data_IF_914089526085
#
_entry.id   IF_914089526085
#
_cell.length_a   1.000
_cell.length_b   1.000
_cell.length_c   1.000
_cell.angle_alpha   90.00
_cell.angle_beta   90.00
_cell.angle_gamma   90.00
#
_symmetry.space_group_name_H-M   'P 1'
#
loop_
_entity.id
_entity.type
_entity.pdbx_description
1 polymer ?
#
# COMPACT_ATOMS: atom_id res chain seq x y z
N UNK A 1 -3.98 -26.94 -2.55
CA UNK A 1 -4.70 -26.60 -1.05
C UNK A 1 -3.39 -26.69 -0.34
N UNK A 2 -3.65 -27.71 1.33
CA UNK A 2 -2.60 -27.35 2.16
C UNK A 2 -1.40 -27.72 2.21
N UNK A 3 -0.66 -28.83 1.16
CA UNK A 3 0.81 -28.21 0.82
C UNK A 3 1.05 -26.86 0.21
N UNK A 4 0.42 -26.79 -0.84
CA UNK A 4 0.98 -25.31 -1.20
C UNK A 4 0.62 -23.95 0.30
N UNK A 5 -0.23 -24.03 1.02
CA UNK A 5 -0.44 -23.47 2.19
C UNK A 5 0.84 -23.44 2.90
N UNK A 6 0.88 -24.62 3.85
CA UNK A 6 2.43 -24.71 4.45
C UNK A 6 3.51 -24.16 3.23
N UNK A 7 3.67 -24.28 2.15
CA UNK A 7 4.81 -23.93 1.20
C UNK A 7 4.84 -22.42 1.86
N UNK A 8 3.61 -21.77 1.14
CA UNK A 8 3.17 -20.78 1.35
C UNK A 8 3.42 -19.83 2.68
N UNK A 9 3.09 -20.47 4.08
CA UNK A 9 3.35 -20.18 5.00
C UNK A 9 5.16 -20.36 5.57
N UNK A 10 5.57 -21.13 4.95
CA UNK A 10 7.28 -21.09 5.07
C UNK A 10 8.06 -20.38 4.39
N UNK A 11 8.11 -19.82 3.10
CA UNK A 11 8.41 -18.78 2.36
C UNK A 11 8.42 -17.23 2.77
N UNK A 12 6.46 -17.05 3.66
CA UNK A 12 6.17 -15.86 4.12
C UNK A 12 7.70 -16.01 5.32
N UNK A 13 7.49 -16.90 6.04
CA UNK A 13 8.69 -16.67 7.17
C UNK A 13 10.28 -16.59 6.83
N UNK A 14 10.62 -17.03 5.75
CA UNK A 14 11.93 -16.75 4.97
C UNK A 14 11.97 -15.63 4.29
N UNK A 15 11.07 -15.00 3.66
CA UNK A 15 11.16 -13.62 3.40
C UNK A 15 11.51 -12.84 4.01
N UNK A 16 10.93 -13.06 5.56
CA UNK A 16 11.23 -11.92 6.78
C UNK A 16 12.67 -11.94 6.74
N UNK A 17 13.46 -12.73 7.20
CA UNK A 17 14.38 -12.66 7.24
C UNK A 17 15.43 -11.92 7.20
N UNK A 18 15.61 -11.99 5.65
CA UNK A 18 16.96 -11.13 5.11
C UNK A 18 16.80 -11.02 3.43
N UNK A 19 17.57 -9.80 3.14
CA UNK A 19 17.81 -9.60 1.38
C UNK A 19 18.38 -10.40 0.94
N UNK A 20 19.22 -11.92 1.35
CA UNK A 20 19.86 -12.67 0.87
C UNK A 20 18.78 -14.16 0.50
N UNK A 21 18.30 -14.49 1.59
CA UNK A 21 16.72 -15.26 1.06
C UNK A 21 16.07 -15.03 0.17
N UNK A 22 15.69 -13.63 0.13
CA UNK A 22 14.70 -13.25 -0.78
C UNK A 22 15.09 -12.66 -2.14
N UNK A 23 16.57 -12.82 -2.28
CA UNK A 23 17.09 -12.85 -3.65
C UNK A 23 17.17 -14.32 -4.10
N UNK A 24 17.45 -15.36 -2.99
CA UNK A 24 17.16 -17.18 -3.36
C UNK A 24 15.57 -17.03 -4.01
N UNK A 25 15.00 -17.02 -3.27
CA UNK A 25 13.58 -16.81 -3.69
C UNK A 25 13.60 -16.29 -5.42
N UNK A 26 14.10 -15.28 -5.72
CA UNK A 26 14.01 -14.97 -7.02
C UNK A 26 14.73 -15.94 -8.05
N UNK A 27 15.93 -16.02 -7.70
CA UNK A 27 16.61 -16.91 -8.66
C UNK A 27 16.02 -18.10 -8.67
N UNK A 28 15.48 -18.67 -7.60
CA UNK A 28 14.43 -19.72 -7.64
C UNK A 28 13.13 -19.36 -8.91
N UNK A 29 12.87 -18.26 -8.92
CA UNK A 29 11.98 -17.69 -9.96
C UNK A 29 10.92 -18.36 -8.99
N UNK A 30 10.75 -18.12 -7.90
CA UNK A 30 9.12 -18.60 -7.13
C UNK A 30 8.49 -17.22 -7.14
N UNK A 31 8.88 -15.95 -8.01
CA UNK A 31 7.86 -14.78 -8.15
C UNK A 31 6.50 -15.12 -8.22
N UNK A 32 6.70 -15.66 -10.09
CA UNK A 32 5.45 -16.40 -10.54
C UNK A 32 4.62 -16.99 -10.02
N UNK A 33 4.83 -18.23 -9.47
CA UNK A 33 4.10 -18.99 -8.31
C UNK A 33 3.29 -18.40 -7.08
N UNK A 34 4.48 -17.39 -6.37
CA UNK A 34 3.81 -16.84 -5.54
C UNK A 34 2.32 -15.85 -6.27
N UNK A 35 3.00 -15.20 -7.37
CA UNK A 35 1.60 -14.32 -8.12
C UNK A 35 0.32 -15.37 -8.27
N UNK A 36 0.85 -16.23 -9.21
CA UNK A 36 -0.24 -16.70 -9.46
C UNK A 36 -1.32 -17.40 -8.14
N UNK A 37 -0.72 -17.42 -6.84
CA UNK A 37 -1.47 -17.93 -5.58
C UNK A 37 -2.28 -16.75 -5.35
N UNK A 38 -1.79 -15.45 -5.69
CA UNK A 38 -2.52 -14.23 -4.92
C UNK A 38 -3.71 -14.54 -5.97
N UNK A 39 -4.19 -14.84 -6.66
CA UNK A 39 -5.55 -14.99 -7.76
C UNK A 39 -6.32 -16.20 -7.41
N UNK A 40 -5.65 -16.98 -6.58
CA UNK A 40 -6.78 -18.87 -5.97
C UNK A 40 -7.95 -18.11 -5.32
N UNK A 41 -8.89 -18.88 -5.74
CA UNK A 41 -10.43 -18.84 -5.35
C UNK A 41 -10.38 -19.23 -3.45
N UNK A 42 -9.39 -19.74 -3.27
CA UNK A 42 -9.08 -20.57 -1.52
C UNK A 42 -8.36 -18.99 -1.04
N UNK A 43 -9.05 -18.42 -0.09
CA UNK A 43 -9.02 -17.12 0.17
C UNK A 43 -7.81 -17.48 1.26
N UNK A 44 -7.26 -18.14 2.12
CA UNK A 44 -6.67 -18.67 3.07
C UNK A 44 -4.81 -18.68 1.95
N UNK A 45 -4.77 -19.27 0.69
CA UNK A 45 -3.81 -19.03 -0.24
C UNK A 45 -3.45 -18.06 -0.80
N UNK A 46 -4.52 -16.75 -1.10
CA UNK A 46 -5.00 -15.48 -1.44
C UNK A 46 -4.50 -14.79 -0.49
N UNK A 47 -4.26 -14.99 0.70
CA UNK A 47 -3.72 -14.15 1.27
C UNK A 47 -2.90 -14.23 2.14
N UNK A 48 -1.97 -15.88 2.01
CA UNK A 48 -0.63 -16.24 2.61
C UNK A 48 -0.08 -15.62 1.52
N UNK A 49 -0.16 -16.08 0.22
CA UNK A 49 0.30 -15.33 -1.22
C UNK A 49 0.43 -13.80 -1.04
N UNK A 50 -0.25 -13.31 -0.72
CA UNK A 50 -0.26 -11.96 -0.63
C UNK A 50 0.35 -11.36 0.42
N UNK A 51 0.76 -12.08 1.76
CA UNK A 51 1.66 -11.43 2.57
C UNK A 51 3.16 -11.92 2.83
N UNK A 52 3.26 -12.89 1.85
CA UNK A 52 4.57 -13.38 1.02
C UNK A 52 5.24 -12.32 0.29
N UNK A 53 4.13 -11.85 -0.42
CA UNK A 53 4.84 -10.64 -1.84
C UNK A 53 4.85 -9.61 -0.95
N UNK A 54 4.11 -9.26 -0.06
CA UNK A 54 4.40 -8.17 0.82
C UNK A 54 5.94 -8.16 1.09
N UNK A 55 6.34 -9.24 1.27
CA UNK A 55 7.54 -9.33 2.14
C UNK A 55 8.53 -9.46 1.05
N UNK A 56 8.29 -9.51 0.31
CA UNK A 56 9.24 -9.66 -1.20
C UNK A 56 8.99 -8.84 -2.03
N UNK A 57 8.32 -7.67 -2.01
CA UNK A 57 9.04 -6.16 -1.93
C UNK A 57 9.78 -5.45 -1.28
N UNK A 58 10.26 -5.79 -0.51
CA UNK A 58 11.67 -5.38 0.09
C UNK A 58 13.00 -5.59 -1.04
N UNK A 59 12.33 -7.04 -1.56
CA UNK A 59 13.70 -7.03 -2.29
C UNK A 59 13.41 -6.18 -3.93
N UNK A 60 15.04 -5.49 -4.44
CA UNK A 60 14.69 -4.63 -5.25
C UNK A 60 14.54 -5.05 -6.21
N UNK A 61 15.35 -6.61 -6.85
CA UNK A 61 14.23 -6.66 -7.90
C UNK A 61 13.22 -6.88 -8.17
N UNK A 62 12.36 -7.73 -6.73
CA UNK A 62 10.70 -7.40 -6.86
C UNK A 62 10.40 -6.08 -6.99
N UNK A 63 10.78 -5.02 -6.12
CA UNK A 63 10.15 -3.92 -6.49
C UNK A 63 10.02 -3.06 -7.58
N UNK A 64 11.28 -3.52 -8.35
CA UNK A 64 11.27 -3.02 -10.12
C UNK A 64 10.55 -3.73 -10.83
N UNK A 65 9.56 -4.90 -10.32
CA UNK A 65 8.55 -5.45 -11.21
C UNK A 65 7.18 -4.34 -11.26
N UNK A 66 6.89 -3.83 -10.11
CA UNK A 66 5.93 -2.81 -10.20
C UNK A 66 6.58 -1.11 -10.55
N UNK A 67 7.64 -0.71 -11.12
CA UNK A 67 8.06 0.39 -11.39
C UNK A 67 7.91 0.41 -13.24
N UNK A 68 7.07 -0.26 -13.76
CA UNK A 68 7.23 -0.59 -14.94
C UNK A 68 6.51 0.70 -15.55
N UNK A 69 6.78 1.66 -16.85
CA UNK A 69 6.09 2.89 -16.89
C UNK A 69 5.39 2.46 -18.23
N UNK A 70 5.61 1.14 -19.08
CA UNK A 70 4.57 1.52 -20.27
C UNK A 70 3.43 0.13 -20.81
N UNK A 71 3.30 -0.12 -19.52
CA UNK A 71 1.94 -0.93 -18.96
C UNK A 71 1.76 -0.76 -17.64
N UNK A 72 0.16 -0.60 -17.04
CA UNK A 72 -0.51 -0.60 -16.07
C UNK A 72 0.01 -2.28 -15.40
N UNK A 73 1.12 -2.15 -14.83
CA UNK A 73 1.18 -3.60 -13.89
C UNK A 73 -0.15 -4.02 -13.22
N UNK A 74 -0.23 -5.22 -13.99
CA UNK A 74 -1.58 -5.54 -12.87
C UNK A 74 -1.22 -5.85 -11.36
N UNK A 75 -0.14 -6.02 -11.03
CA UNK A 75 0.39 -5.88 -9.51
C UNK A 75 -0.01 -4.72 -9.11
N UNK A 76 0.08 -3.50 -9.12
CA UNK A 76 -0.55 -2.33 -9.12
C UNK A 76 -1.53 -2.19 -8.51
N UNK A 77 -2.48 -2.63 -9.92
CA UNK A 77 -4.00 -2.80 -9.33
C UNK A 77 -4.55 -3.89 -8.49
N UNK A 78 -3.52 -5.15 -8.36
CA UNK A 78 -4.31 -5.94 -7.60
C UNK A 78 -4.44 -5.32 -6.49
N UNK A 79 -2.83 -5.41 -5.88
CA UNK A 79 -2.68 -4.22 -4.84
C UNK A 79 -3.63 -3.53 -4.30
N UNK A 80 -3.41 -2.64 -4.79
CA UNK A 80 -4.84 -1.15 -4.88
C UNK A 80 -6.29 -2.11 -4.36
N UNK A 81 -6.62 -2.88 -5.20
CA UNK A 81 -8.06 -3.49 -4.97
C UNK A 81 -8.31 -4.18 -3.74
N UNK A 82 -6.80 -5.05 -3.56
CA UNK A 82 -7.26 -5.64 -2.33
C UNK A 82 -7.30 -5.30 -0.75
N UNK A 83 -6.57 -3.50 -1.35
CA UNK A 83 -6.56 -2.72 -0.08
C UNK A 83 -7.92 -2.07 0.38
N UNK A 84 -8.96 -2.45 -0.37
CA UNK A 84 -10.35 -1.91 -0.26
C UNK A 84 -11.03 -3.38 -0.05
N UNK A 85 -10.43 -4.20 0.58
CA UNK A 85 -11.43 -6.07 0.33
C UNK A 85 -11.54 -5.75 1.70
N UNK A 86 -12.83 -6.72 2.25
CA UNK A 86 -13.47 -6.83 3.60
C UNK A 86 -12.85 -7.90 4.50
N UNK A 87 -11.64 -8.56 3.58
CA UNK A 87 -10.97 -9.81 4.63
C UNK A 87 -9.79 -8.90 5.18
N UNK A 88 -9.72 -8.71 6.33
CA UNK A 88 -8.74 -7.76 7.57
C UNK A 88 -6.84 -8.23 6.83
N UNK A 89 -7.16 -9.63 6.86
CA UNK A 89 -5.47 -10.91 6.50
C UNK A 89 -5.07 -10.01 4.74
N UNK A 90 -6.34 -10.13 3.84
CA UNK A 90 -5.62 -9.85 2.52
C UNK A 90 -6.02 -8.02 2.21
N UNK A 91 -6.37 -7.25 2.94
CA UNK A 91 -6.43 -5.88 3.41
C UNK A 91 -5.15 -5.47 3.87
N UNK A 92 -4.55 -6.20 5.09
CA UNK A 92 -3.35 -6.81 5.99
C UNK A 92 -1.81 -6.13 4.84
N UNK A 93 -2.09 -7.56 3.89
CA UNK A 93 -0.75 -7.40 3.64
C UNK A 93 -0.97 -6.47 1.89
N UNK A 94 -2.08 -6.11 1.60
CA UNK A 94 -1.94 -5.83 0.06
C UNK A 94 -1.66 -4.59 1.06
N UNK A 95 -2.47 -3.18 2.06
CA UNK A 95 -2.00 -1.79 2.15
C UNK A 95 -0.51 -1.97 2.61
N UNK A 96 -0.07 -3.26 3.41
CA UNK A 96 1.39 -3.22 3.67
C UNK A 96 2.43 -2.80 2.66
N UNK A 97 2.07 -4.05 1.44
CA UNK A 97 3.43 -3.91 0.01
C UNK A 97 2.97 -2.44 -0.78
N UNK A 98 1.52 -2.08 -0.39
CA UNK A 98 1.27 -0.28 -1.25
C UNK A 98 1.58 0.32 -0.57
N UNK A 99 1.64 0.49 0.52
CA UNK A 99 2.49 1.53 1.64
C UNK A 99 4.21 1.56 1.03
N UNK A 100 4.43 0.25 0.97
CA UNK A 100 6.01 0.74 1.01
C UNK A 100 6.43 0.69 -0.71
N UNK A 101 5.29 0.23 -1.75
CA UNK A 101 5.74 0.45 -2.94
C UNK A 101 5.21 2.17 -3.42
N UNK A 102 4.81 2.81 -2.96
CA UNK A 102 4.32 3.95 -3.08
C UNK A 102 5.52 5.02 -2.96
N UNK A 103 6.38 4.82 -2.26
CA UNK A 103 7.43 5.44 -2.40
C UNK A 103 8.39 5.86 -3.71
N UNK A 104 7.56 4.84 -4.64
CA UNK A 104 7.74 5.26 -5.98
C UNK A 104 6.80 6.42 -6.37
N UNK A 105 6.91 7.23 -7.51
CA UNK A 105 6.73 8.05 -8.03
C UNK A 105 5.36 7.34 -9.28
N UNK A 106 6.32 6.44 -10.23
CA UNK A 106 5.77 5.74 -10.72
C UNK A 106 4.45 4.74 -10.71
N UNK A 107 4.61 4.25 -9.34
CA UNK A 107 3.65 3.29 -8.45
C UNK A 107 2.89 4.70 -8.04
N UNK A 108 2.94 5.88 -7.67
CA UNK A 108 1.51 6.22 -7.27
C UNK A 108 1.16 6.72 -8.72
N UNK A 109 1.71 7.23 -9.60
CA UNK A 109 0.86 7.10 -10.50
C UNK A 109 0.31 5.80 -11.74
N UNK A 110 0.38 4.43 -11.02
CA UNK A 110 -0.34 3.53 -11.36
C UNK A 110 -1.49 3.62 -10.46
N UNK A 111 -1.18 3.82 -9.34
CA UNK A 111 -2.30 3.78 -8.09
C UNK A 111 -3.15 4.53 -8.35
N UNK A 112 -3.02 5.77 -8.94
CA UNK A 112 -3.87 7.16 -9.42
C UNK A 112 -5.03 6.50 -10.87
N UNK A 113 -4.35 4.96 -11.64
CA UNK A 113 -5.12 4.97 -12.98
C UNK A 113 -5.84 3.55 -12.45
N UNK A 114 -6.00 3.08 -11.18
CA UNK A 114 -7.46 2.23 -10.46
C UNK A 114 -8.63 3.09 -10.31
N UNK A 115 -9.70 2.44 -11.13
CA UNK A 115 -11.12 2.81 -11.02
C UNK A 115 -11.62 3.96 -10.10
N UNK A 116 -11.20 2.60 -8.93
CA UNK A 116 -11.73 2.96 -7.74
C UNK A 116 -10.84 3.12 -6.11
N UNK A 117 -9.37 3.93 -7.08
CA UNK A 117 -8.23 4.06 -5.83
C UNK A 117 -8.39 5.25 -4.80
N UNK A 118 -9.43 6.32 -4.88
CA UNK A 118 -10.52 6.83 -4.30
C UNK A 118 -11.08 6.64 -3.24
N UNK A 119 -11.92 5.77 -3.58
CA UNK A 119 -13.01 5.39 -2.29
C UNK A 119 -12.18 4.28 -1.28
N UNK A 120 -11.07 3.30 -2.16
CA UNK A 120 -10.22 2.65 -1.49
C UNK A 120 -9.08 3.59 -0.06
N UNK A 121 -8.73 4.35 -0.62
CA UNK A 121 -7.68 5.46 -0.02
C UNK A 121 -8.60 6.03 1.40
N UNK A 122 -9.75 6.31 0.90
CA UNK A 122 -10.70 6.64 2.32
C UNK A 122 -11.15 5.70 2.84
N UNK A 123 -11.55 4.90 2.79
CA UNK A 123 -11.98 3.54 3.56
C UNK A 123 -10.86 3.04 4.26
N UNK A 124 -9.56 3.21 3.85
CA UNK A 124 -8.53 3.10 4.39
C UNK A 124 -8.30 3.94 5.46
N UNK A 125 -8.43 5.58 5.23
CA UNK A 125 -7.91 6.10 6.33
C UNK A 125 -8.91 6.27 7.37
N UNK A 126 -10.65 5.97 7.04
CA UNK A 126 -11.48 5.72 7.92
C UNK A 126 -11.62 4.42 8.71
N UNK A 127 -10.69 3.69 8.59
CA UNK A 127 -10.43 2.14 9.25
C UNK A 127 -11.16 2.32 10.73
N UNK A 128 -11.40 1.46 11.11
CA UNK A 128 -11.46 1.28 12.78
C UNK A 128 -9.77 0.70 13.36
N UNK A 129 -9.88 0.20 12.61
CA UNK A 129 -8.20 -0.56 12.90
C UNK A 129 -7.03 0.34 12.15
N UNK A 130 -6.61 0.76 13.56
CA UNK A 130 -5.11 1.92 13.54
C UNK A 130 -4.26 1.50 12.49
N UNK A 131 -3.92 0.03 12.33
CA UNK A 131 -2.72 -0.15 11.10
C UNK A 131 -2.74 -0.44 10.10
N UNK A 132 -4.64 -0.49 9.27
CA UNK A 132 -5.11 0.13 8.13
C UNK A 132 -4.73 1.53 7.72
N UNK A 133 -5.40 2.35 8.81
CA UNK A 133 -5.57 3.62 9.16
C UNK A 133 -4.09 4.13 8.11
N UNK A 134 -3.10 3.77 9.26
CA UNK A 134 -2.10 4.41 9.04
C UNK A 134 -1.33 4.05 7.70
N UNK A 135 -1.15 2.86 7.28
CA UNK A 135 -1.26 2.39 6.25
C UNK A 135 -1.87 3.25 4.93
N UNK A 136 -3.22 3.85 5.10
CA UNK A 136 -3.70 4.03 4.36
C UNK A 136 -2.97 5.79 4.19
N UNK A 137 -2.78 6.61 5.58
CA UNK A 137 -2.24 8.18 6.07
C UNK A 137 -0.93 7.86 5.15
N UNK A 138 -0.01 6.68 4.69
CA UNK A 138 1.05 6.76 4.59
C UNK A 138 0.97 6.53 2.91
N UNK A 139 0.44 5.98 2.18
CA UNK A 139 0.08 5.78 1.20
C UNK A 139 -0.19 7.20 0.47
N UNK A 140 -1.58 7.79 0.71
CA UNK A 140 -1.98 9.25 0.68
C UNK A 140 -1.08 10.28 0.65
N UNK A 141 0.09 10.48 1.93
CA UNK A 141 0.79 11.19 1.70
C UNK A 141 2.25 10.89 0.92
N UNK A 142 2.55 9.56 0.67
CA UNK A 142 3.33 9.02 -0.65
C UNK A 142 2.78 9.80 -1.98
N UNK A 143 1.83 9.56 -2.13
CA UNK A 143 0.67 10.02 -3.65
C UNK A 143 0.69 11.50 -3.99
N UNK A 144 0.68 12.34 -2.36
CA UNK A 144 0.52 13.65 -2.46
C UNK A 144 1.98 14.27 -3.12
N UNK A 145 2.66 13.47 -2.07
CA UNK A 145 4.35 13.98 -1.93
C UNK A 145 5.17 14.06 -4.01
N UNK A 146 4.30 12.74 -4.55
CA UNK A 146 4.79 12.18 -5.77
C UNK A 146 4.34 12.92 -6.83
N UNK A 147 2.99 13.22 -7.09
CA UNK A 147 2.39 14.16 -8.17
C UNK A 147 1.36 15.07 -8.14
N UNK A 148 1.51 16.22 -8.52
CA UNK A 148 0.58 17.43 -7.65
C UNK A 148 -1.04 17.30 -8.68
N UNK A 149 -1.09 16.46 -9.91
CA UNK A 149 -2.12 16.17 -10.57
C UNK A 149 -2.93 15.42 -9.31
N UNK A 150 -1.73 14.31 -8.64
CA UNK A 150 -2.51 13.40 -7.88
C UNK A 150 -3.02 14.40 -6.75
N UNK A 151 -2.34 14.68 -6.02
CA UNK A 151 -2.38 15.91 -4.88
C UNK A 151 -4.21 16.67 -5.00
N UNK A 152 -3.85 17.29 -6.16
CA UNK A 152 -5.47 18.09 -6.43
C UNK A 152 -6.48 17.22 -6.74
N UNK A 153 -6.27 15.71 -6.56
CA UNK A 153 -7.78 14.44 -6.83
C UNK A 153 -7.77 14.77 -4.79
N UNK A 154 -6.90 14.64 -4.70
CA UNK A 154 -6.45 14.24 -3.07
C UNK A 154 -7.29 14.99 -2.28
N UNK A 155 -7.07 16.36 -2.51
CA UNK A 155 -7.38 17.79 -1.96
C UNK A 155 -9.11 18.27 -2.28
N UNK A 156 -9.65 17.48 -3.27
CA UNK A 156 -10.57 18.20 -4.04
C UNK A 156 -11.62 16.77 -3.49
N UNK A 157 -11.42 16.15 -2.99
CA UNK A 157 -12.81 14.87 -2.19
C UNK A 157 -12.01 14.86 -0.49
N UNK A 158 -13.02 14.06 0.00
CA UNK A 158 -13.51 14.16 1.40
C UNK A 158 -12.02 13.75 2.33
N UNK A 159 -10.69 13.39 1.46
CA UNK A 159 -9.81 13.00 1.74
C UNK A 159 -9.02 14.18 2.83
N UNK A 160 -9.64 15.44 2.14
CA UNK A 160 -8.71 16.34 2.59
C UNK A 160 -8.98 16.62 4.29
N UNK A 161 -10.72 16.31 4.21
CA UNK A 161 -11.28 16.72 5.64
C UNK A 161 -10.73 15.82 6.76
N UNK A 162 -10.42 14.48 6.15
CA UNK A 162 -10.43 13.42 6.82
C UNK A 162 -9.11 13.55 7.26
N UNK A 163 -7.64 13.99 6.68
CA UNK A 163 -6.86 14.59 6.78
C UNK A 163 -6.37 15.80 7.87
N UNK A 164 -7.14 16.73 7.62
CA UNK A 164 -7.63 17.39 8.72
C UNK A 164 -7.79 17.68 10.01
N UNK A 165 -8.83 16.06 10.11
CA UNK A 165 -9.28 15.45 11.51
C UNK A 165 -8.14 14.41 12.32
N UNK A 166 -7.50 13.68 11.23
CA UNK A 166 -6.49 12.90 11.69
C UNK A 166 -4.99 13.83 12.05
N UNK A 167 -4.98 14.52 12.06
CA UNK A 167 -3.99 15.49 11.95
C UNK A 167 -4.17 16.19 13.38
N UNK A 168 -5.26 16.44 14.03
CA UNK A 168 -5.39 17.35 15.14
C UNK A 168 -5.55 15.97 16.38
N UNK A 169 -5.84 14.66 16.04
CA UNK A 169 -5.77 14.02 17.33
C UNK A 169 -4.23 13.70 17.86
N UNK A 170 -4.44 14.03 19.19
CA UNK A 170 -3.26 14.01 19.87
C UNK A 170 -3.43 12.91 20.91
N UNK A 171 -3.72 11.96 20.50
CA UNK A 171 -3.90 10.42 21.52
C UNK A 171 -2.18 9.85 21.12
N UNK A 172 -1.92 9.27 21.82
CA UNK A 172 -0.85 8.57 21.59
C UNK A 172 -0.47 7.12 20.50
N UNK A 173 -1.97 6.62 20.54
CA UNK A 173 -2.15 5.83 19.61
C UNK A 173 -2.22 6.22 18.10
N UNK A 174 -2.70 7.32 17.83
CA UNK A 174 -2.90 8.20 16.88
C UNK A 174 -0.94 8.74 15.99
N UNK A 175 -0.03 9.08 17.02
CA UNK A 175 1.13 9.61 16.76
C UNK A 175 1.62 9.30 15.05
N UNK A 176 1.97 8.17 14.42
CA UNK A 176 2.03 8.01 13.43
C UNK A 176 1.31 7.97 12.04
N UNK A 177 0.14 8.04 12.64
CA UNK A 177 -0.86 8.24 11.90
C UNK A 177 -1.16 9.95 11.66
N UNK A 178 -0.87 10.59 12.73
CA UNK A 178 -1.34 12.02 12.38
C UNK A 178 0.16 13.04 12.00
N UNK A 179 1.45 12.29 11.88
CA UNK A 179 2.71 12.01 11.34
C UNK A 179 2.49 11.93 9.98
N UNK A 180 2.16 11.65 9.21
CA UNK A 180 1.30 11.10 7.57
C UNK A 180 0.47 12.46 7.61
N UNK A 181 -0.62 12.21 8.06
CA UNK A 181 -1.65 13.04 7.70
C UNK A 181 -0.80 14.56 7.40
N UNK A 182 0.12 14.77 8.43
CA UNK A 182 0.71 16.15 8.73
C UNK A 182 1.43 16.51 7.36
N UNK A 183 2.12 15.17 7.51
CA UNK A 183 3.15 15.17 6.16
C UNK A 183 2.50 15.47 4.98
N UNK A 184 1.09 14.41 4.86
CA UNK A 184 0.10 14.97 3.36
C UNK A 184 -0.18 16.40 3.14
N UNK A 185 -0.46 16.76 4.36
CA UNK A 185 -1.60 18.47 4.41
C UNK A 185 0.03 19.53 4.25
N UNK A 186 1.19 19.08 4.89
CA UNK A 186 2.25 20.05 4.60
C UNK A 186 2.97 20.30 2.74
N UNK A 187 2.01 19.29 2.07
CA UNK A 187 2.55 18.75 1.25
C UNK A 187 1.80 19.45 -0.29
N UNK A 188 0.29 19.72 0.76
CA UNK A 188 -1.01 19.95 0.13
C UNK A 188 -0.05 21.74 -0.19
N UNK A 189 0.49 21.91 1.07
CA UNK A 189 0.65 23.90 1.12
C UNK A 189 1.91 23.95 0.71
N UNK A 190 2.96 23.35 0.62
CA UNK A 190 3.57 23.62 -0.55
C UNK A 190 3.52 23.41 -2.03
N UNK A 191 2.67 22.58 -2.48
CA UNK A 191 1.85 22.59 -3.65
C UNK A 191 1.05 23.84 -4.37
N UNK A 192 0.39 24.43 -3.04
CA UNK A 192 -0.24 26.08 -2.57
C UNK A 192 -1.68 25.07 -3.32
N UNK A 193 -2.37 23.94 -3.15
CA UNK A 193 -3.62 23.46 -3.00
C UNK A 193 -4.30 23.89 -2.03
N UNK A 194 -4.04 24.24 -1.02
CA UNK A 194 -4.53 24.71 0.49
C UNK A 194 -3.41 25.54 1.02
N UNK A 195 -4.33 26.64 1.86
CA UNK A 195 -3.52 27.11 2.91
C UNK A 195 -3.27 26.64 4.00
N UNK A 196 -2.11 27.22 4.47
CA UNK A 196 -1.20 26.65 5.73
C UNK A 196 -2.75 26.56 6.78
N UNK A 197 -3.01 24.91 7.68
CA UNK A 197 -3.64 25.19 8.81
C UNK A 197 -3.27 26.21 9.86
N UNK A 198 -4.04 26.48 10.77
CA UNK A 198 -3.65 27.59 11.52
C UNK A 198 -3.13 26.70 12.90
N UNK A 199 -1.90 26.52 13.21
CA UNK A 199 -1.79 25.73 14.89
C UNK A 199 -2.03 25.52 15.77
#
# INVERSE_FOLDING_TARGET
GLLQYEALMALTNLAQLNDDVRKRIVKEKGIPDIEMLMFDQDEDLKRASTECMCNMILCEEVFKLYEKVDSPTERVKLLTVYSGEEDFGLQRAASGGLAMLTASEIVCNQVAKVGCWLDIMKEMLLSNKNEIKHRGAHVVANMTAANKDIATKLVESEVLEILMVLSRDTSSEMEKIRACAMRALDKAVEWELIKPTDK
#
